data_IF_769459850585
#
_entry.id   IF_769459850585
#
_cell.length_a   1.000
_cell.length_b   1.000
_cell.length_c   1.000
_cell.angle_alpha   90.00
_cell.angle_beta   90.00
_cell.angle_gamma   90.00
#
_symmetry.space_group_name_H-M   'P 1'
#
loop_
_entity.id
_entity.type
_entity.pdbx_description
1 polymer ?
#
# COMPACT_ATOMS: atom_id res chain seq x y z
N UNK A 1 -12.09 -52.09 -36.27
CA UNK A 1 -12.52 -50.98 -35.45
C UNK A 1 -11.68 -50.25 -34.72
N UNK A 2 -10.37 -49.54 -35.12
CA UNK A 2 -10.11 -48.78 -34.30
C UNK A 2 -9.70 -47.38 -35.21
N UNK A 3 -10.15 -46.06 -35.06
CA UNK A 3 -9.69 -45.07 -35.46
C UNK A 3 -8.75 -44.71 -34.72
N UNK A 4 -7.41 -44.40 -35.18
CA UNK A 4 -6.62 -43.48 -34.91
C UNK A 4 -7.08 -41.77 -35.30
N UNK A 5 -7.46 -41.44 -33.61
CA UNK A 5 -7.92 -39.62 -34.14
C UNK A 5 -6.32 -39.11 -33.92
N UNK A 6 -6.52 -38.22 -34.75
CA UNK A 6 -5.30 -37.19 -35.17
C UNK A 6 -5.63 -36.31 -33.98
N UNK A 7 -4.43 -36.00 -33.26
CA UNK A 7 -3.95 -35.11 -32.33
C UNK A 7 -3.37 -33.97 -32.69
N UNK A 8 -3.93 -32.93 -33.43
CA UNK A 8 -3.29 -31.72 -33.72
C UNK A 8 -2.86 -30.88 -32.28
N UNK A 9 -1.54 -30.64 -32.31
CA UNK A 9 -0.81 -29.91 -31.41
C UNK A 9 -1.55 -28.41 -31.56
N UNK A 10 -2.61 -28.16 -30.75
CA UNK A 10 -2.26 -26.52 -30.67
C UNK A 10 -1.04 -25.93 -30.17
N UNK A 11 -0.41 -25.85 -31.05
CA UNK A 11 0.59 -24.61 -30.36
C UNK A 11 0.13 -23.34 -30.44
N UNK A 12 -0.45 -22.63 -28.82
CA UNK A 12 -0.64 -21.83 -28.71
C UNK A 12 0.15 -20.77 -29.28
N UNK A 13 -0.03 -20.14 -30.10
CA UNK A 13 0.88 -19.37 -30.29
C UNK A 13 0.57 -18.46 -29.08
N UNK A 14 1.71 -17.96 -28.43
CA UNK A 14 2.13 -17.25 -27.32
C UNK A 14 1.92 -15.74 -27.95
N UNK A 15 1.24 -15.00 -28.33
CA UNK A 15 1.41 -13.50 -28.52
C UNK A 15 1.77 -13.14 -27.89
N UNK A 16 3.25 -12.79 -28.36
CA UNK A 16 4.11 -11.63 -27.99
C UNK A 16 3.38 -10.65 -28.27
N UNK A 17 2.54 -9.73 -28.05
CA UNK A 17 2.51 -8.89 -28.37
C UNK A 17 3.32 -7.74 -27.12
N UNK A 18 3.90 -7.12 -28.17
CA UNK A 18 5.75 -6.75 -27.93
C UNK A 18 5.38 -6.19 -26.26
N UNK A 19 6.58 -5.80 -25.19
CA UNK A 19 6.56 -5.81 -23.71
C UNK A 19 6.84 -4.44 -24.21
N UNK A 20 5.59 -3.33 -23.72
CA UNK A 20 6.08 -2.05 -23.82
C UNK A 20 4.55 -1.10 -23.07
N UNK A 21 4.56 -0.09 -23.33
CA UNK A 21 3.76 1.25 -22.78
C UNK A 21 2.69 1.31 -23.98
N UNK A 22 1.83 0.91 -24.07
CA UNK A 22 0.45 1.13 -25.17
C UNK A 22 -0.05 3.09 -25.81
N UNK A 23 -0.22 3.38 -26.55
CA UNK A 23 -0.05 4.88 -27.04
C UNK A 23 -0.99 5.57 -25.66
N UNK A 24 -1.34 6.64 -25.18
CA UNK A 24 -2.06 7.37 -24.33
C UNK A 24 -3.41 7.12 -24.42
N UNK A 25 -4.29 6.98 -23.73
CA UNK A 25 -5.45 6.80 -23.49
C UNK A 25 -6.30 7.86 -22.02
N UNK A 26 -7.39 8.39 -22.80
CA UNK A 26 -7.73 9.27 -21.54
C UNK A 26 -8.94 9.11 -21.12
N UNK A 27 -8.86 8.62 -19.99
CA UNK A 27 -10.07 7.79 -18.72
C UNK A 27 -10.84 9.03 -18.27
N UNK A 28 -10.56 10.44 -17.86
CA UNK A 28 -11.95 10.92 -17.70
C UNK A 28 -11.21 12.47 -18.34
N UNK A 29 -12.35 13.25 -18.23
CA UNK A 29 -12.39 14.54 -19.21
C UNK A 29 -12.21 15.27 -18.08
N UNK A 30 -13.13 15.12 -16.84
CA UNK A 30 -13.33 15.54 -16.15
C UNK A 30 -12.50 15.67 -14.83
N UNK A 31 -11.39 17.10 -14.25
CA UNK A 31 -10.29 17.32 -13.18
C UNK A 31 -10.76 16.35 -12.36
N UNK A 32 -9.67 15.74 -11.37
CA UNK A 32 -9.65 15.10 -10.74
C UNK A 32 -8.45 14.99 -10.06
N UNK A 33 -8.27 15.37 -8.50
CA UNK A 33 -7.41 15.84 -7.56
C UNK A 33 -7.79 16.44 -6.31
N UNK A 34 -7.21 15.81 -5.01
CA UNK A 34 -7.60 16.53 -3.45
C UNK A 34 -6.66 17.82 -3.16
N UNK A 35 -7.41 18.30 -2.40
CA UNK A 35 -6.74 19.42 -2.17
C UNK A 35 -5.33 19.24 -0.90
N UNK A 36 -5.43 17.75 -0.44
CA UNK A 36 -4.95 17.27 0.80
C UNK A 36 -4.25 16.18 -0.07
N UNK A 37 -4.36 15.69 -1.22
CA UNK A 37 -3.34 14.48 -2.02
C UNK A 37 -4.45 13.72 -2.82
N UNK A 38 -3.39 13.23 -3.82
CA UNK A 38 -4.18 12.55 -4.69
C UNK A 38 -3.56 11.20 -4.66
N UNK A 39 -3.96 9.65 -4.99
CA UNK A 39 -3.59 8.98 -4.78
C UNK A 39 -3.95 7.62 -5.74
N UNK A 40 -3.35 6.62 -5.87
CA UNK A 40 -3.98 5.33 -6.50
C UNK A 40 -3.57 4.29 -5.77
N UNK A 41 -4.75 3.53 -5.35
CA UNK A 41 -4.39 2.55 -4.80
C UNK A 41 -5.93 1.49 -4.75
N UNK A 42 -5.66 0.23 -4.81
CA UNK A 42 -7.16 -1.03 -4.79
C UNK A 42 -7.66 -0.87 -3.47
N UNK A 43 -8.95 -0.05 -3.36
CA UNK A 43 -9.44 -0.01 -2.40
C UNK A 43 -10.93 -0.74 -2.05
N UNK A 44 -10.84 -1.63 -3.26
CA UNK A 44 -11.84 -2.29 -3.86
C UNK A 44 -12.40 -3.89 -4.05
N UNK A 45 -10.37 -4.22 -3.82
CA UNK A 45 -10.42 -5.57 -4.03
C UNK A 45 -10.56 -6.52 -5.74
N UNK A 46 -10.57 -5.31 -6.69
CA UNK A 46 -10.57 -6.03 -7.29
C UNK A 46 -9.56 -6.04 -8.51
N UNK A 47 -8.25 -5.44 -7.48
CA UNK A 47 -7.01 -5.66 -8.35
C UNK A 47 -6.34 -4.80 -9.09
N UNK A 48 -7.24 -3.53 -9.14
CA UNK A 48 -7.12 -2.27 -9.97
C UNK A 48 -7.09 -1.19 -8.85
N UNK A 49 -5.80 -0.27 -9.27
CA UNK A 49 -5.75 0.66 -8.61
C UNK A 49 -6.51 1.91 -8.88
N UNK A 50 -7.45 2.09 -7.52
CA UNK A 50 -8.78 3.64 -7.57
C UNK A 50 -7.96 4.83 -7.52
N UNK A 51 -8.90 5.77 -8.35
CA UNK A 51 -8.68 7.05 -7.83
C UNK A 51 -8.89 7.30 -6.72
N UNK A 52 -8.23 8.31 -5.80
CA UNK A 52 -8.69 8.53 -4.78
C UNK A 52 -8.10 9.80 -4.87
N UNK A 53 -8.87 10.97 -4.41
CA UNK A 53 -8.44 12.60 -4.11
C UNK A 53 -9.20 13.19 -2.27
N UNK A 54 -8.15 13.07 -1.53
CA UNK A 54 -8.48 13.76 -0.31
C UNK A 54 -8.64 15.18 -0.08
N UNK A 55 -9.75 15.77 0.15
CA UNK A 55 -9.80 16.92 0.26
C UNK A 55 -10.16 17.28 1.39
N UNK A 56 -10.10 18.56 2.19
CA UNK A 56 -10.17 19.25 2.95
C UNK A 56 -12.19 18.89 3.69
N UNK A 57 -12.83 18.89 2.81
CA UNK A 57 -14.28 18.42 3.01
C UNK A 57 -14.54 16.88 2.98
N UNK A 58 -13.60 15.83 2.14
CA UNK A 58 -14.16 14.71 2.59
C UNK A 58 -12.76 13.72 1.28
N UNK A 59 -13.14 12.39 1.17
CA UNK A 59 -12.61 11.79 0.59
C UNK A 59 -13.18 11.17 -0.63
N UNK A 60 -12.77 11.80 -1.89
CA UNK A 60 -13.69 10.91 -2.79
C UNK A 60 -12.74 10.04 -3.69
N UNK A 61 -13.86 9.25 -4.39
CA UNK A 61 -12.94 8.07 -5.01
C UNK A 61 -13.71 7.84 -6.72
N UNK A 62 -12.57 7.24 -7.66
CA UNK A 62 -13.41 6.86 -8.73
C UNK A 62 -13.01 5.74 -8.98
N UNK A 63 -13.37 5.13 -9.03
CA UNK A 63 -13.45 3.48 -9.43
C UNK A 63 -12.60 2.54 -10.46
N UNK A 64 -11.89 1.95 -11.02
CA UNK A 64 -11.16 1.55 -11.69
C UNK A 64 -11.97 0.61 -12.35
N UNK A 65 -12.09 0.85 -13.83
CA UNK A 65 -12.56 0.29 -14.88
C UNK A 65 -12.27 -0.73 -15.67
N UNK A 66 -10.69 -0.67 -15.39
CA UNK A 66 -9.85 -1.31 -16.25
C UNK A 66 -9.16 -0.26 -17.54
N UNK A 67 -10.59 0.55 -17.91
CA UNK A 67 -9.91 0.97 -19.38
C UNK A 67 -10.88 2.72 -19.18
N UNK A 68 -10.80 2.87 -17.84
CA UNK A 68 -11.70 3.79 -17.39
C UNK A 68 -11.83 4.29 -15.67
N UNK A 69 -12.56 5.38 -15.48
CA UNK A 69 -12.45 5.42 -14.05
C UNK A 69 -14.29 5.84 -14.02
N UNK A 70 -14.97 5.67 -12.84
CA UNK A 70 -16.64 5.60 -12.55
C UNK A 70 -16.49 6.87 -12.42
N UNK A 71 -17.85 7.14 -11.72
CA UNK A 71 -17.99 8.61 -11.55
C UNK A 71 -16.94 9.06 -10.37
N UNK A 72 -17.36 10.42 -9.84
CA UNK A 72 -16.65 10.56 -8.34
C UNK A 72 -18.04 9.92 -7.28
N UNK A 73 -17.55 9.38 -5.99
CA UNK A 73 -18.13 8.96 -5.14
C UNK A 73 -17.79 9.21 -3.98
N UNK A 74 -18.37 10.14 -3.39
CA UNK A 74 -18.14 10.79 -1.91
C UNK A 74 -17.72 9.18 -1.05
N UNK A 75 -16.72 8.84 -0.78
CA UNK A 75 -16.32 8.13 0.66
C UNK A 75 -16.46 8.56 1.89
N UNK A 76 -16.08 9.64 2.43
CA UNK A 76 -16.13 10.23 3.27
C UNK A 76 -16.73 12.44 3.81
N UNK A 77 -17.69 11.86 4.27
CA UNK A 77 -17.99 13.37 4.89
C UNK A 77 -17.01 13.92 5.62
N UNK A 78 -16.55 15.05 5.61
CA UNK A 78 -15.65 15.98 6.51
C UNK A 78 -14.21 15.28 6.32
N UNK A 79 -13.16 15.90 6.32
CA UNK A 79 -11.55 15.77 5.80
C UNK A 79 -11.51 15.00 6.78
N UNK A 80 -10.66 13.90 6.66
CA UNK A 80 -9.83 12.79 7.22
C UNK A 80 -8.44 12.68 6.50
N UNK A 81 -7.74 13.45 7.08
CA UNK A 81 -6.35 13.47 6.90
C UNK A 81 -4.98 14.18 8.39
N UNK A 82 -4.40 13.76 8.02
CA UNK A 82 -3.58 13.57 9.27
C UNK A 82 -2.41 14.86 9.07
N UNK A 83 -2.08 15.28 10.40
CA UNK A 83 -1.01 16.59 10.40
C UNK A 83 0.45 16.48 10.15
N UNK A 84 0.64 14.53 9.96
CA UNK A 84 1.41 14.13 9.68
C UNK A 84 2.00 13.32 8.58
N UNK A 85 1.06 12.91 7.95
CA UNK A 85 0.77 12.55 6.43
C UNK A 85 -0.82 11.73 6.69
N UNK A 86 -1.25 11.57 5.38
CA UNK A 86 -2.19 10.67 4.81
C UNK A 86 -1.69 9.24 4.15
N UNK A 87 -1.74 8.16 4.36
CA UNK A 87 -1.46 6.69 3.87
C UNK A 87 -2.59 5.81 3.25
N UNK A 88 -2.22 4.93 2.29
CA UNK A 88 -3.50 3.81 2.22
C UNK A 88 -2.58 2.54 1.78
N UNK A 89 -3.49 1.79 3.08
CA UNK A 89 -2.71 0.62 2.80
C UNK A 89 -3.44 -0.40 3.27
N UNK A 90 -3.42 -1.80 2.63
CA UNK A 90 -4.02 -2.92 3.36
C UNK A 90 -4.01 -3.34 5.00
N UNK A 91 -4.18 -2.54 5.98
CA UNK A 91 -3.80 -2.89 7.28
C UNK A 91 -4.95 -3.90 7.99
N UNK A 92 -5.43 -4.41 7.01
CA UNK A 92 -6.78 -5.08 7.77
C UNK A 92 -6.45 -6.52 7.17
N UNK A 93 -5.81 -6.99 6.12
CA UNK A 93 -5.64 -8.09 5.70
C UNK A 93 -6.32 -8.33 4.52
N UNK A 94 -7.64 -7.63 4.26
CA UNK A 94 -9.03 -7.91 3.59
C UNK A 94 -8.84 -7.80 1.64
N UNK A 95 -7.57 -7.55 1.38
CA UNK A 95 -7.00 -6.96 0.45
C UNK A 95 -7.71 -5.42 -0.27
N UNK A 96 -8.18 -4.99 0.77
CA UNK A 96 -8.20 -2.89 0.60
C UNK A 96 -7.64 -2.43 1.20
N UNK A 97 -6.99 -1.37 0.71
CA UNK A 97 -6.26 -0.19 1.00
C UNK A 97 -7.38 0.38 2.10
N UNK A 98 -7.21 0.60 3.65
CA UNK A 98 -7.59 1.54 4.18
C UNK A 98 -6.91 3.05 4.20
N UNK A 99 -7.87 3.77 4.92
CA UNK A 99 -7.12 5.31 5.05
C UNK A 99 -6.75 5.23 6.12
N UNK A 100 -5.26 5.69 6.43
CA UNK A 100 -4.46 5.68 7.31
C UNK A 100 -3.90 7.44 7.93
N UNK A 101 -4.38 7.62 8.74
CA UNK A 101 -3.62 9.26 9.55
C UNK A 101 -3.05 9.33 10.34
N UNK A 102 -1.97 9.48 10.06
CA UNK A 102 -0.70 10.06 10.93
C UNK A 102 -0.64 11.56 12.08
N UNK A 103 -0.72 11.66 12.48
CA UNK A 103 -0.77 12.38 13.55
C UNK A 103 -0.20 12.56 14.70
N UNK A 104 0.23 13.94 15.33
CA UNK A 104 0.87 13.80 16.18
C UNK A 104 0.72 13.67 17.44
N UNK A 105 -0.14 13.33 17.61
CA UNK A 105 -1.22 12.13 18.91
C UNK A 105 -1.55 11.29 18.66
N UNK A 106 -0.90 10.37 17.22
CA UNK A 106 -1.51 8.87 17.18
C UNK A 106 -1.23 8.40 15.89
N UNK A 107 -1.84 7.19 15.33
CA UNK A 107 -2.38 6.35 14.16
C UNK A 107 -4.04 6.91 14.59
N UNK A 108 -4.48 7.16 13.56
CA UNK A 108 -5.99 6.79 12.92
C UNK A 108 -6.26 5.94 11.69
N UNK A 109 -7.15 5.01 11.85
CA UNK A 109 -7.81 4.02 10.59
C UNK A 109 -9.15 4.16 10.47
N UNK A 110 -9.65 4.03 9.27
CA UNK A 110 -10.58 4.14 8.27
C UNK A 110 -11.01 3.02 7.55
N UNK A 111 -11.41 2.04 7.92
CA UNK A 111 -11.30 0.73 7.08
C UNK A 111 -12.21 1.20 5.67
N UNK A 112 -11.73 0.55 4.36
CA UNK A 112 -12.21 0.41 3.27
C UNK A 112 -14.12 -0.75 3.46
N UNK A 113 -15.12 -0.41 2.73
CA UNK A 113 -16.00 -1.25 3.01
C UNK A 113 -16.34 -1.68 1.49
N UNK A 114 -15.52 -1.48 0.63
CA UNK A 114 -16.05 -1.91 -0.66
C UNK A 114 -16.63 -0.39 -1.39
N UNK A 115 -17.30 0.54 -0.77
CA UNK A 115 -18.15 1.54 -1.02
C UNK A 115 -17.88 3.05 -0.11
N UNK A 116 -17.54 3.07 0.89
CA UNK A 116 -17.08 3.65 1.47
C UNK A 116 -15.57 3.87 2.60
N UNK A 117 -15.18 4.48 3.40
CA UNK A 117 -14.64 4.05 4.59
C UNK A 117 -15.31 4.57 6.03
N UNK A 118 -15.00 3.33 6.64
CA UNK A 118 -15.86 3.63 7.99
C UNK A 118 -15.54 4.40 8.79
N UNK A 119 -16.24 4.11 10.04
CA UNK A 119 -15.74 5.35 10.95
C UNK A 119 -14.26 5.09 11.55
N UNK A 120 -13.79 6.53 11.99
CA UNK A 120 -12.31 6.71 12.19
C UNK A 120 -12.31 5.54 13.51
N UNK A 121 -11.06 4.66 13.87
CA UNK A 121 -10.53 4.00 14.89
C UNK A 121 -9.34 4.50 15.29
N UNK A 122 -8.92 4.73 16.55
CA UNK A 122 -7.87 5.09 17.05
C UNK A 122 -7.16 3.84 17.12
N UNK A 123 -6.04 3.70 16.17
CA UNK A 123 -5.11 2.25 16.09
C UNK A 123 -3.75 2.65 16.95
N UNK A 124 -3.52 3.73 17.27
CA UNK A 124 -2.20 4.10 18.43
C UNK A 124 -2.39 4.97 19.13
N UNK A 125 -2.15 5.53 20.09
CA UNK A 125 -2.10 6.13 21.02
C UNK A 125 -0.27 6.75 21.18
N UNK A 126 0.05 7.99 20.76
CA UNK A 126 1.55 8.83 20.69
C UNK A 126 2.17 7.96 19.46
N UNK A 127 2.98 9.02 18.74
CA UNK A 127 3.84 8.70 17.67
C UNK A 127 5.11 7.53 18.37
N UNK A 128 5.38 7.18 17.28
CA UNK A 128 7.05 6.27 17.39
C UNK A 128 8.00 7.83 16.88
N UNK A 129 8.45 8.30 17.94
CA UNK A 129 9.45 9.27 18.02
C UNK A 129 10.54 9.13 16.77
N UNK A 130 10.09 9.31 15.50
CA UNK A 130 10.77 8.85 14.10
C UNK A 130 11.00 10.46 13.07
N UNK A 131 12.42 9.68 11.99
CA UNK A 131 11.94 10.99 10.98
C UNK A 131 11.25 10.43 9.75
N UNK A 132 10.70 9.42 10.09
CA UNK A 132 9.80 8.74 8.95
C UNK A 132 8.77 7.30 9.27
N UNK A 133 7.57 7.50 9.29
CA UNK A 133 6.26 6.18 9.23
C UNK A 133 6.25 5.90 7.82
N UNK A 134 5.91 5.00 7.38
CA UNK A 134 5.80 3.83 6.58
C UNK A 134 4.63 2.73 6.87
N UNK A 135 4.13 2.43 6.24
CA UNK A 135 3.30 1.07 5.66
C UNK A 135 3.47 0.46 4.49
N UNK A 136 3.74 -1.09 5.34
CA UNK A 136 4.13 -2.21 4.26
C UNK A 136 3.85 -3.33 5.12
N UNK A 137 3.58 -4.27 4.35
CA UNK A 137 3.70 -5.85 4.35
C UNK A 137 5.17 -6.69 4.74
N UNK A 138 5.82 -6.51 6.20
CA UNK A 138 6.44 -6.58 6.12
C UNK A 138 7.27 -7.95 7.10
N UNK A 139 5.95 -8.38 7.34
CA UNK A 139 5.56 -9.94 8.41
C UNK A 139 5.36 -10.85 7.29
N UNK A 140 5.01 -10.69 6.04
CA UNK A 140 4.18 -11.73 4.95
C UNK A 140 3.00 -12.13 5.31
N UNK A 141 2.05 -11.14 6.70
CA UNK A 141 1.02 -11.71 6.92
C UNK A 141 -0.23 -11.47 6.27
N UNK A 142 0.00 -10.92 5.18
CA UNK A 142 -0.95 -9.98 4.37
C UNK A 142 -1.43 -8.78 4.72
N UNK A 143 -0.83 -7.70 5.58
CA UNK A 143 -1.23 -6.96 6.69
C UNK A 143 -0.33 -5.68 6.49
N UNK A 144 -0.62 -4.48 5.81
CA UNK A 144 0.51 -3.71 5.97
C UNK A 144 1.12 -3.10 7.80
N UNK A 145 2.10 -3.78 8.01
CA UNK A 145 2.34 -3.08 9.42
C UNK A 145 2.49 -1.48 9.24
N UNK A 146 2.53 -0.64 10.86
CA UNK A 146 3.37 0.52 10.63
C UNK A 146 4.99 0.32 11.32
N UNK A 147 5.55 0.70 9.81
CA UNK A 147 7.08 0.89 10.02
C UNK A 147 7.67 2.56 10.89
N UNK A 148 8.87 2.51 11.17
CA UNK A 148 8.92 3.57 11.59
C UNK A 148 10.65 3.62 11.72
N UNK A 149 11.30 4.47 10.51
CA UNK A 149 13.19 4.42 10.35
C UNK A 149 13.27 5.54 11.37
N UNK A 150 14.14 5.37 12.05
CA UNK A 150 15.15 6.85 12.50
C UNK A 150 16.49 6.57 12.95
N UNK A 151 17.21 7.31 13.59
CA UNK A 151 18.83 7.20 13.91
C UNK A 151 18.85 5.56 14.68
N UNK A 152 18.47 5.33 15.34
CA UNK A 152 18.44 4.06 16.38
C UNK A 152 17.61 2.77 15.59
N UNK A 153 17.40 3.06 13.48
CA UNK A 153 17.08 1.72 13.26
C UNK A 153 15.71 1.72 12.76
N UNK A 154 15.38 0.49 12.64
CA UNK A 154 13.98 0.12 12.37
C UNK A 154 12.69 -0.30 13.29
N UNK A 155 12.18 0.68 13.98
CA UNK A 155 10.94 -0.63 14.71
C UNK A 155 9.76 -0.55 14.11
N UNK A 156 9.16 -1.35 14.13
CA UNK A 156 7.88 -2.51 13.29
C UNK A 156 7.13 -2.16 14.54
N UNK A 157 5.63 -1.93 14.24
CA UNK A 157 4.00 -1.87 14.89
C UNK A 157 3.47 -2.82 14.06
N UNK A 158 3.08 -4.48 14.54
CA UNK A 158 2.37 -5.53 13.43
C UNK A 158 0.70 -5.14 13.37
N UNK A 159 0.28 -5.26 12.37
CA UNK A 159 -0.95 -4.55 11.82
C UNK A 159 -1.93 -5.82 12.55
N UNK A 160 -3.11 -5.84 13.30
CA UNK A 160 -3.65 -6.77 14.06
C UNK A 160 -5.51 -6.31 13.87
N UNK A 161 -6.22 -7.06 13.78
CA UNK A 161 -7.32 -6.97 13.95
C UNK A 161 -8.15 -5.88 14.75
N UNK A 162 -7.48 -5.45 16.15
CA UNK A 162 -7.74 -4.44 16.97
C UNK A 162 -6.61 -2.99 16.87
N UNK A 163 -5.66 -3.12 16.05
CA UNK A 163 -5.11 -1.76 16.18
C UNK A 163 -3.16 -2.52 15.83
N UNK A 164 -2.28 -1.85 15.61
CA UNK A 164 -1.04 -2.03 15.75
C UNK A 164 -0.64 -2.33 16.71
N UNK A 165 0.29 -3.49 17.18
CA UNK A 165 0.65 -4.01 18.35
C UNK A 165 1.88 -3.00 18.86
N UNK A 166 2.29 -3.56 20.18
CA UNK A 166 3.69 -3.11 20.73
C UNK A 166 4.63 -2.73 19.73
N UNK A 167 5.42 -1.66 20.14
CA UNK A 167 6.84 -2.08 19.02
C UNK A 167 7.91 -2.60 19.38
N UNK A 168 7.88 -3.46 18.07
CA UNK A 168 9.37 -4.20 18.17
C UNK A 168 10.53 -3.77 17.51
N UNK A 169 11.76 -3.74 17.99
CA UNK A 169 12.69 -3.14 17.50
C UNK A 169 13.50 -4.58 16.62
N UNK A 170 13.29 -4.14 15.40
CA UNK A 170 13.85 -5.35 14.07
C UNK A 170 15.24 -4.64 13.05
N UNK A 171 15.62 -3.23 13.95
CA UNK A 171 17.04 -3.00 13.82
C UNK A 171 17.76 -2.21 14.38
N UNK A 172 18.68 -2.36 15.41
CA UNK A 172 19.28 -0.92 16.14
C UNK A 172 20.35 -0.46 15.50
N UNK A 173 20.83 -0.43 14.13
CA UNK A 173 21.70 0.47 13.31
C UNK A 173 20.04 1.32 12.12
N UNK A 174 20.95 2.33 12.32
CA UNK A 174 20.60 3.89 11.45
C UNK A 174 20.31 3.08 9.91
N UNK A 175 19.09 3.13 9.33
CA UNK A 175 18.50 2.77 7.77
C UNK A 175 18.00 3.38 7.49
N UNK A 176 18.35 4.53 6.67
CA UNK A 176 17.73 5.67 6.06
C UNK A 176 18.83 5.88 4.49
N UNK A 177 18.04 6.48 3.50
CA UNK A 177 18.67 6.96 2.41
C UNK A 177 19.17 8.55 1.92
N UNK A 178 19.68 9.03 1.89
CA UNK A 178 19.91 10.78 1.45
C UNK A 178 19.63 11.00 -0.02
N UNK A 179 18.39 9.96 -0.46
CA UNK A 179 17.70 10.65 -1.74
C UNK A 179 16.33 9.66 -0.91
N UNK A 180 15.98 8.90 -0.21
CA UNK A 180 14.56 8.48 -0.14
C UNK A 180 15.15 7.04 0.76
N UNK A 181 13.97 6.81 1.44
CA UNK A 181 13.57 5.40 1.91
C UNK A 181 11.95 4.97 1.42
N UNK A 182 12.43 3.20 0.91
CA UNK A 182 10.93 2.88 0.50
C UNK A 182 11.19 1.48 1.36
N UNK A 183 9.79 1.28 0.95
CA UNK A 183 9.46 -0.54 1.18
C UNK A 183 8.80 -1.13 0.28
N UNK A 184 9.52 -2.08 -0.54
CA UNK A 184 8.48 -3.08 -1.32
C UNK A 184 9.19 -4.19 -1.34
N UNK A 185 8.78 -5.24 -1.95
CA UNK A 185 9.85 -6.68 -2.42
C UNK A 185 10.14 -6.89 -3.16
N UNK A 186 11.23 -6.36 -2.93
CA UNK A 186 12.62 -6.76 -4.04
C UNK A 186 13.30 -8.25 -4.53
N UNK A 187 12.68 -9.24 -3.30
CA UNK A 187 13.49 -10.21 -3.20
C UNK A 187 12.41 -11.30 -3.74
N UNK A 188 11.37 -10.88 -3.90
CA UNK A 188 10.33 -11.91 -4.63
C UNK A 188 9.29 -12.63 -3.22
N UNK A 189 9.94 -12.47 -1.92
CA UNK A 189 9.92 -13.73 -1.13
C UNK A 189 8.09 -13.08 0.06
N UNK A 190 7.63 -11.92 -0.73
CA UNK A 190 5.86 -11.74 -0.14
C UNK A 190 5.92 -10.86 0.90
N UNK A 191 7.46 -10.42 1.12
CA UNK A 191 7.52 -9.06 2.13
C UNK A 191 8.50 -8.43 1.68
N UNK A 192 7.79 -6.67 2.10
CA UNK A 192 8.60 -5.75 1.67
C UNK A 192 9.86 -5.75 2.49
N UNK A 193 10.95 -5.35 1.80
CA UNK A 193 11.94 -5.11 2.19
C UNK A 193 12.29 -3.56 2.21
N UNK A 194 13.68 -3.23 3.05
CA UNK A 194 13.52 -1.80 3.51
C UNK A 194 14.63 -1.55 2.12
N UNK A 195 14.70 0.16 1.80
CA UNK A 195 15.24 0.21 0.62
C UNK A 195 15.73 1.17 0.85
N UNK A 196 17.13 1.72 0.67
CA UNK A 196 17.86 2.84 1.10
C UNK A 196 18.53 3.81 -0.26
N UNK A 197 18.10 4.90 -0.81
CA UNK A 197 18.66 5.25 -2.07
C UNK A 197 19.81 6.47 -1.47
N UNK A 198 20.49 6.05 -1.82
CA UNK A 198 21.82 7.13 -1.61
C UNK A 198 22.52 7.79 -2.73
N UNK A 199 23.30 8.39 -2.82
CA UNK A 199 23.75 9.54 -3.49
C UNK A 199 24.82 8.48 -4.89
N UNK A 200 25.26 7.50 -3.54
CA UNK A 200 26.35 6.67 -4.24
C UNK A 200 25.99 4.84 -4.47
N UNK A 201 24.52 4.76 -4.20
CA UNK A 201 24.08 3.06 -4.43
C UNK A 201 22.35 3.65 -4.23
N UNK A 202 22.09 1.82 -4.18
CA UNK A 202 20.99 1.34 -3.55
C UNK A 202 21.27 0.59 -2.25
N UNK A 203 20.82 0.59 -1.48
CA UNK A 203 20.80 -0.42 -0.29
C UNK A 203 19.78 -1.31 0.12
N UNK A 204 19.87 -2.55 0.50
CA UNK A 204 18.88 -3.58 0.90
C UNK A 204 18.71 -3.88 2.01
N UNK A 205 18.05 -3.91 2.57
CA UNK A 205 17.96 -4.74 4.18
C UNK A 205 16.58 -5.35 4.12
N UNK A 206 17.24 -6.80 3.74
CA UNK A 206 15.48 -7.76 4.05
C UNK A 206 14.82 -7.67 4.76
N UNK A 207 13.74 -8.17 4.46
CA UNK A 207 12.65 -8.61 5.45
C UNK A 207 12.86 -10.06 6.16
N UNK A 208 13.04 -10.63 7.29
CA UNK A 208 12.88 -12.33 7.05
C UNK A 208 11.67 -12.25 7.90
N UNK A 209 11.75 -13.99 7.88
CA UNK A 209 10.06 -14.50 8.95
C UNK A 209 10.52 -14.24 9.93
N UNK A 210 9.74 -14.28 11.13
CA UNK A 210 9.95 -14.77 12.47
C UNK A 210 11.11 -15.74 12.63
N UNK A 211 11.99 -15.24 14.03
CA UNK A 211 12.67 -16.48 14.07
C UNK A 211 11.60 -17.76 14.77
N UNK A 212 11.56 -18.98 14.37
CA UNK A 212 10.87 -20.14 15.28
C UNK A 212 11.71 -20.09 16.01
N UNK A 213 11.76 -19.56 17.32
CA UNK A 213 12.37 -20.70 18.38
C UNK A 213 11.51 -22.03 18.86
N UNK A 214 12.34 -22.73 18.43
CA UNK A 214 12.06 -24.19 18.67
C UNK A 214 12.52 -24.16 20.59
#
# INVERSE_FOLDING_TARGET
>A
MHKLSTTALALLSLSILGAGFTGTQTWSNTPYGGDRGTFFVDVTSDGRADAIAVNSSGIVVRRSLGAGFSGSEVWTYGGYYGDRGTFFADVTGDGRADVIVVNSNGIAVRRADWTAFANSETWRHGLLRDRSTFFADVTGDGRADAIAVNENGIAVRRATNRGFAATETWSDTAYYGDRGTFFADVTGDGRADAIAVNTNGIAIRTAAPDRQTW
#
